data_IF_729241278922
#
_entry.id   IF_729241278922
#
_cell.length_a   1.000
_cell.length_b   1.000
_cell.length_c   1.000
_cell.angle_alpha   90.00
_cell.angle_beta   90.00
_cell.angle_gamma   90.00
#
_symmetry.space_group_name_H-M   'P 1'
#
loop_
_entity.id
_entity.type
_entity.pdbx_description
1 polymer ?
#
# COMPACT_ATOMS: atom_id res chain seq x y z
N UNK A 1 -16.65 11.70 -17.86
CA UNK A 1 -16.13 11.35 -17.17
C UNK A 1 -16.75 12.00 -15.32
N UNK A 2 -17.50 11.12 -15.07
CA UNK A 2 -18.43 11.16 -13.71
C UNK A 2 -17.14 12.45 -12.79
N UNK A 3 -17.92 13.02 -11.97
CA UNK A 3 -17.34 13.98 -10.78
C UNK A 3 -16.46 13.02 -9.56
N UNK A 4 -17.34 12.05 -9.46
CA UNK A 4 -16.55 10.82 -8.60
C UNK A 4 -15.87 10.49 -8.85
N UNK A 5 -15.78 9.71 -10.15
CA UNK A 5 -14.22 9.22 -10.82
C UNK A 5 -13.25 9.88 -11.53
N UNK A 6 -13.67 11.41 -11.51
CA UNK A 6 -11.98 12.08 -11.60
C UNK A 6 -11.63 11.95 -10.05
N UNK A 7 -12.57 12.58 -8.64
CA UNK A 7 -12.16 12.59 -6.96
C UNK A 7 -11.49 10.96 -7.01
N UNK A 8 -12.03 9.99 -7.09
CA UNK A 8 -11.10 8.79 -6.89
C UNK A 8 -10.15 8.54 -7.92
N UNK A 9 -10.04 8.63 -8.70
CA UNK A 9 -8.69 8.83 -9.59
C UNK A 9 -7.64 9.70 -9.24
N UNK A 10 -8.30 10.32 -8.82
CA UNK A 10 -7.09 11.61 -8.14
C UNK A 10 -6.58 10.93 -6.94
N UNK A 11 -7.41 10.25 -6.07
CA UNK A 11 -7.77 9.64 -4.69
C UNK A 11 -7.06 8.69 -4.63
N UNK A 12 -6.36 7.39 -6.03
CA UNK A 12 -5.66 6.41 -5.86
C UNK A 12 -4.55 6.70 -7.00
N UNK A 13 -4.32 8.02 -6.98
CA UNK A 13 -2.64 8.38 -7.82
C UNK A 13 -1.27 7.92 -6.98
N UNK A 14 -0.96 7.26 -7.49
CA UNK A 14 0.84 6.87 -6.61
C UNK A 14 1.10 8.42 -6.74
N UNK A 15 0.92 8.87 -7.12
CA UNK A 15 2.12 10.17 -7.16
C UNK A 15 1.68 11.60 -6.42
N UNK A 16 -0.10 11.19 -6.25
CA UNK A 16 -0.77 12.82 -5.62
C UNK A 16 -0.35 12.65 -3.84
N UNK A 17 -0.46 13.73 -3.50
CA UNK A 17 -0.13 14.36 -2.00
C UNK A 17 -1.38 13.43 -1.00
N UNK A 18 -1.01 12.89 -0.18
CA UNK A 18 -2.12 12.20 0.68
C UNK A 18 -3.60 12.96 0.94
N UNK A 19 -4.74 12.36 0.80
CA UNK A 19 -6.00 13.19 0.74
C UNK A 19 -6.25 14.01 2.11
N UNK A 20 -6.76 15.12 2.05
CA UNK A 20 -7.14 16.11 3.30
C UNK A 20 -8.73 15.17 3.42
N UNK A 21 -8.91 15.42 5.23
CA UNK A 21 -9.85 14.67 5.68
C UNK A 21 -11.33 15.24 4.89
N UNK A 22 -11.20 16.26 4.12
CA UNK A 22 -12.13 16.82 3.36
C UNK A 22 -12.56 16.47 2.05
N UNK A 23 -11.68 16.13 1.36
CA UNK A 23 -11.58 15.79 0.06
C UNK A 23 -12.31 14.24 0.03
N UNK A 24 -12.08 13.38 1.07
CA UNK A 24 -12.39 11.90 1.45
C UNK A 24 -13.56 11.89 2.34
N UNK A 25 -14.24 13.42 2.72
CA UNK A 25 -15.57 13.87 3.08
C UNK A 25 -16.61 14.06 2.19
N UNK A 26 -16.05 14.73 1.30
CA UNK A 26 -16.80 15.07 -0.17
C UNK A 26 -17.11 13.59 -1.01
N UNK A 27 -16.13 12.79 -0.89
CA UNK A 27 -16.37 11.69 -2.32
C UNK A 27 -17.32 10.90 -1.48
N UNK A 28 -17.33 10.85 0.14
CA UNK A 28 -18.28 9.73 0.98
C UNK A 28 -20.06 10.42 0.15
N UNK A 29 -19.68 11.65 0.21
CA UNK A 29 -21.44 12.16 0.70
C UNK A 29 -21.62 11.90 -1.44
N UNK A 30 -20.60 11.85 -2.55
CA UNK A 30 -20.84 11.58 -3.42
C UNK A 30 -21.49 10.00 -3.78
N UNK A 31 -20.60 9.45 -2.75
CA UNK A 31 -20.97 7.94 -3.23
C UNK A 31 -22.34 7.49 -2.54
N UNK A 32 -22.61 8.18 -1.42
CA UNK A 32 -24.42 7.65 -0.91
C UNK A 32 -25.41 9.02 -1.57
N UNK A 33 -24.87 9.78 -2.21
CA UNK A 33 -25.55 10.50 -3.11
C UNK A 33 -26.03 9.87 -4.34
N UNK A 34 -24.89 9.49 -5.16
CA UNK A 34 -25.75 8.51 -6.31
C UNK A 34 -26.17 7.13 -6.21
N UNK A 35 -26.90 6.77 -7.05
CA UNK A 35 -27.77 5.67 -7.21
C UNK A 35 -26.68 4.39 -7.42
N UNK A 36 -25.67 4.35 -7.98
CA UNK A 36 -24.69 3.42 -8.38
C UNK A 36 -23.35 3.64 -7.51
N UNK A 37 -23.37 4.95 -6.89
CA UNK A 37 -21.80 5.49 -6.21
C UNK A 37 -21.28 4.27 -5.52
N UNK A 38 -22.37 3.16 -4.51
CA UNK A 38 -21.17 2.28 -3.87
C UNK A 38 -20.87 1.40 -4.96
N UNK A 39 -21.81 0.90 -5.55
CA UNK A 39 -20.96 -0.01 -6.85
C UNK A 39 -20.00 0.36 -7.82
N UNK A 40 -20.00 0.91 -8.02
CA UNK A 40 -19.25 1.89 -8.90
C UNK A 40 -17.57 2.17 -7.83
N UNK A 41 -17.73 2.77 -6.84
CA UNK A 41 -16.41 3.01 -6.51
C UNK A 41 -16.36 1.95 -5.88
N UNK A 42 -17.05 0.75 -5.40
CA UNK A 42 -15.87 -0.64 -5.14
C UNK A 42 -15.47 -1.42 -6.07
N UNK A 43 -16.31 -1.00 -7.36
CA UNK A 43 -15.69 -1.98 -8.03
C UNK A 43 -14.23 -1.35 -8.71
N UNK A 44 -13.97 0.23 -8.64
CA UNK A 44 -12.81 0.72 -9.14
C UNK A 44 -11.95 0.43 -8.53
N UNK A 45 -12.40 0.42 -7.16
CA UNK A 45 -11.26 0.20 -5.71
C UNK A 45 -10.75 -1.01 -6.10
N UNK A 46 -11.62 -1.82 -6.52
CA UNK A 46 -11.19 -3.53 -6.55
C UNK A 46 -10.18 -3.73 -7.57
N UNK A 47 -10.21 -2.91 -8.61
CA UNK A 47 -9.35 -3.02 -9.53
C UNK A 47 -8.16 -2.29 -8.93
N UNK A 48 -8.23 -1.20 -8.68
CA UNK A 48 -6.90 -0.79 -8.05
C UNK A 48 -6.08 -1.26 -7.30
N UNK A 49 -7.02 -2.14 -6.17
CA UNK A 49 -6.01 -3.17 -5.10
C UNK A 49 -5.20 -3.83 -5.69
N UNK A 50 -5.63 -4.71 -6.65
CA UNK A 50 -5.25 -6.01 -7.79
C UNK A 50 -3.92 -4.41 -8.47
N UNK A 51 -3.49 -3.70 -8.70
CA UNK A 51 -2.76 -3.48 -9.35
C UNK A 51 -1.24 -3.84 -9.00
N UNK A 52 -0.45 -4.03 -9.96
CA UNK A 52 1.23 -4.36 -9.57
C UNK A 52 1.91 -3.27 -9.10
N UNK A 53 1.30 -2.08 -8.93
CA UNK A 53 2.22 -0.78 -8.51
C UNK A 53 1.31 -1.14 -6.81
N UNK A 54 2.34 -1.20 -6.08
CA UNK A 54 2.48 -1.18 -4.48
C UNK A 54 1.46 0.12 -3.96
N UNK A 55 2.03 1.25 -4.31
CA UNK A 55 1.71 2.89 -3.88
C UNK A 55 0.30 2.61 -4.50
N UNK A 56 -0.16 2.30 -5.43
CA UNK A 56 -1.53 2.51 -5.47
C UNK A 56 -2.13 1.52 -5.27
N UNK A 57 -1.86 0.30 -4.92
CA UNK A 57 -2.98 -0.65 -4.25
C UNK A 57 -2.85 -0.16 -2.61
N UNK A 58 -1.72 0.13 -2.29
CA UNK A 58 -2.07 0.51 -0.58
C UNK A 58 -2.39 1.80 -0.73
N UNK A 59 -2.62 3.03 -1.14
CA UNK A 59 -3.62 3.97 -1.47
C UNK A 59 -4.94 3.72 -1.80
N UNK A 60 -5.68 2.90 -2.21
CA UNK A 60 -6.69 2.26 -2.44
C UNK A 60 -7.72 1.57 -1.51
N UNK A 61 -6.46 0.79 -0.72
CA UNK A 61 -6.94 0.19 0.44
C UNK A 61 -7.31 1.39 1.47
N UNK A 62 -6.17 2.64 1.76
CA UNK A 62 -6.44 3.11 2.86
C UNK A 62 -7.56 4.28 2.08
N UNK A 63 -7.63 4.46 1.13
CA UNK A 63 -8.85 5.21 0.62
C UNK A 63 -10.25 4.63 0.89
N UNK A 64 -10.49 3.05 0.70
CA UNK A 64 -11.12 2.13 1.11
C UNK A 64 -11.33 1.98 2.75
N UNK A 65 -10.40 2.09 3.53
CA UNK A 65 -10.73 2.57 5.26
C UNK A 65 -11.28 3.74 5.49
N UNK A 66 -10.99 4.44 5.07
CA UNK A 66 -11.71 5.91 5.32
C UNK A 66 -12.79 6.19 4.91
N UNK A 67 -13.30 5.44 3.78
CA UNK A 67 -14.67 5.56 3.22
C UNK A 67 -15.83 4.30 3.85
N UNK A 68 -14.73 3.42 4.88
CA UNK A 68 -15.62 2.50 5.39
C UNK A 68 -16.27 2.94 6.30
N UNK A 69 -15.92 4.43 7.13
CA UNK A 69 -15.96 5.04 8.44
C UNK A 69 -16.76 6.02 8.07
N UNK A 70 -16.96 6.80 6.38
CA UNK A 70 -17.64 7.69 6.43
C UNK A 70 -18.72 7.44 5.43
N UNK A 71 -18.88 6.43 5.01
CA UNK A 71 -20.13 5.98 3.76
C UNK A 71 -21.41 5.65 4.85
N UNK A 72 -22.57 5.64 4.38
CA UNK A 72 -23.70 5.25 5.16
C UNK A 72 -24.11 3.39 4.91
N UNK A 73 -25.03 3.39 5.56
CA UNK A 73 -25.07 1.92 5.43
C UNK A 73 -24.98 0.85 3.69
N UNK A 74 -25.35 1.59 3.41
CA UNK A 74 -25.67 1.16 1.51
C UNK A 74 -24.28 0.67 1.28
N UNK A 75 -23.07 1.88 1.70
CA UNK A 75 -21.73 1.47 0.94
C UNK A 75 -21.25 0.21 1.70
N UNK A 76 -21.73 0.06 2.66
CA UNK A 76 -21.16 -0.88 3.96
C UNK A 76 -21.62 -2.43 3.47
N UNK A 77 -23.14 -2.49 2.60
CA UNK A 77 -23.70 -3.41 2.28
C UNK A 77 -23.18 -3.99 1.24
N UNK A 78 -22.80 -3.32 0.34
CA UNK A 78 -22.28 -3.39 -1.30
C UNK A 78 -20.52 -4.12 -0.98
N UNK A 79 -20.28 -3.57 0.03
CA UNK A 79 -18.28 -3.86 0.66
C UNK A 79 -18.75 -5.04 1.50
N UNK A 80 -19.69 -5.41 2.32
CA UNK A 80 -19.96 -6.70 2.83
C UNK A 80 -20.48 -8.21 1.75
N UNK A 81 -20.50 -7.63 0.62
CA UNK A 81 -21.26 -8.92 -0.22
C UNK A 81 -19.42 -9.98 -0.61
N UNK A 82 -20.20 -10.65 -1.18
CA UNK A 82 -19.05 -11.78 -1.46
C UNK A 82 -18.26 -11.48 -2.87
N UNK A 83 -19.14 -10.18 -4.06
CA UNK A 83 -18.57 -10.14 -5.01
C UNK A 83 -17.55 -8.99 -5.06
N UNK A 84 -17.64 -8.22 -3.68
CA UNK A 84 -15.83 -7.36 -2.95
C UNK A 84 -15.27 -8.27 -2.72
N UNK A 85 -15.55 -8.69 -1.74
CA UNK A 85 -14.96 -9.73 -0.94
C UNK A 85 -13.96 -10.68 -1.52
N UNK A 86 -14.34 -11.43 -2.51
CA UNK A 86 -13.41 -12.26 -3.71
C UNK A 86 -12.69 -11.43 -4.24
N UNK A 87 -12.56 -10.46 -4.31
CA UNK A 87 -11.83 -9.72 -4.89
C UNK A 87 -10.83 -9.34 -4.01
N UNK A 88 -10.78 -9.00 -2.68
CA UNK A 88 -9.67 -9.20 -1.91
C UNK A 88 -9.21 -10.79 -1.33
N UNK A 89 -9.89 -11.82 -1.63
CA UNK A 89 -9.72 -12.76 -1.33
C UNK A 89 -8.31 -13.28 -2.58
N UNK A 90 -8.63 -12.79 -3.87
CA UNK A 90 -8.19 -13.08 -4.83
C UNK A 90 -6.43 -12.64 -4.65
N UNK A 91 -6.65 -11.35 -4.03
CA UNK A 91 -5.45 -10.06 -3.58
C UNK A 91 -4.55 -11.01 -2.50
N UNK A 92 -5.08 -11.75 -1.21
CA UNK A 92 -4.58 -12.54 -0.11
C UNK A 92 -4.09 -13.79 -0.52
N UNK A 93 -4.75 -14.64 -1.82
CA UNK A 93 -4.60 -16.35 -1.47
C UNK A 93 -3.74 -16.77 -2.24
N UNK A 94 -2.84 -17.03 -2.32
CA UNK A 94 -1.91 -18.19 -3.28
C UNK A 94 -2.38 -18.74 -4.33
N UNK A 95 -3.26 -18.77 -4.41
CA UNK A 95 -4.08 -19.81 -5.89
C UNK A 95 -4.80 -18.55 -6.78
N UNK A 96 -4.59 -17.38 -6.35
CA UNK A 96 -4.45 -16.30 -7.42
C UNK A 96 -3.31 -15.50 -7.25
N UNK A 97 -3.56 -14.12 -6.92
CA UNK A 97 -2.50 -13.01 -6.74
C UNK A 97 -1.69 -12.88 -5.73
N UNK A 98 -1.87 -13.61 -4.55
CA UNK A 98 -1.59 -13.89 -3.23
C UNK A 98 0.41 -13.61 -3.05
N UNK A 99 1.00 -14.59 -4.15
CA UNK A 99 2.33 -15.07 -4.00
C UNK A 99 3.23 -13.68 -5.23
N UNK A 100 2.18 -13.00 -5.70
CA UNK A 100 2.45 -11.52 -6.61
C UNK A 100 2.39 -10.40 -5.67
N UNK A 101 1.77 -10.72 -4.44
CA UNK A 101 1.21 -9.23 -3.93
C UNK A 101 1.97 -9.18 -2.81
N UNK A 102 2.11 -7.74 -2.89
CA UNK A 102 3.53 -7.40 -1.54
C UNK A 102 3.04 -7.86 -0.61
N UNK A 103 3.80 -7.84 0.83
CA UNK A 103 3.34 -7.88 2.12
C UNK A 103 2.93 -7.41 2.68
N UNK A 104 3.08 -5.67 2.30
CA UNK A 104 2.54 -4.51 2.93
C UNK A 104 1.27 -4.62 2.53
N UNK A 105 0.72 -4.91 1.58
CA UNK A 105 -0.63 -4.55 0.67
C UNK A 105 -1.71 -5.79 1.22
N UNK A 106 -0.62 -7.20 1.38
CA UNK A 106 -1.23 -8.37 1.71
C UNK A 106 -1.76 -8.10 3.40
N UNK A 107 -0.60 -7.36 4.40
CA UNK A 107 -1.04 -7.06 5.81
C UNK A 107 -2.32 -6.02 5.55
N UNK A 108 -2.11 -5.17 5.08
CA UNK A 108 -3.08 -3.98 4.97
C UNK A 108 -4.78 -4.40 4.57
N UNK A 109 -4.62 -5.38 3.27
CA UNK A 109 -5.85 -6.39 3.57
C UNK A 109 -6.47 -7.16 4.66
N UNK A 110 -5.57 -7.91 4.83
CA UNK A 110 -5.83 -8.50 6.17
C UNK A 110 -6.05 -7.86 7.59
N UNK A 111 -5.49 -6.52 7.66
CA UNK A 111 -6.09 -5.86 8.72
C UNK A 111 -7.43 -5.00 8.49
N UNK A 112 -7.50 -4.59 7.46
CA UNK A 112 -9.20 -4.01 7.02
C UNK A 112 -10.22 -5.41 7.39
N UNK A 113 -9.89 -6.64 6.72
CA UNK A 113 -11.03 -7.95 7.19
C UNK A 113 -11.08 -7.92 8.40
N UNK A 114 -10.34 -7.76 9.46
CA UNK A 114 -10.03 -8.14 10.99
C UNK A 114 -11.46 -7.05 11.60
N UNK A 115 -10.49 -5.32 10.82
CA UNK A 115 -11.42 -4.34 11.53
C UNK A 115 -12.88 -4.73 11.00
N UNK A 116 -13.32 -4.83 9.51
CA UNK A 116 -14.81 -5.20 9.51
C UNK A 116 -15.70 -6.20 9.89
N UNK A 117 -14.87 -7.20 10.61
CA UNK A 117 -15.74 -8.71 10.63
C UNK A 117 -15.78 -8.11 12.29
N UNK A 118 -15.11 -6.92 13.32
CA UNK A 118 -15.28 -7.00 14.50
C UNK A 118 -16.30 -5.41 14.50
N UNK A 119 -16.08 -4.39 13.42
CA UNK A 119 -17.16 -3.53 13.77
C UNK A 119 -18.45 -3.59 12.59
N UNK A 120 -18.56 -4.65 12.22
CA UNK A 120 -19.66 -4.55 10.90
C UNK A 120 -20.53 -6.20 11.00
N UNK A 121 -19.23 -7.12 11.48
CA UNK A 121 -20.28 -8.38 11.78
C UNK A 121 -21.65 -8.98 12.30
N UNK A 122 -22.20 -7.98 13.39
CA UNK A 122 -23.96 -8.04 13.86
C UNK A 122 -24.76 -7.43 12.53
N UNK A 123 -24.21 -6.79 11.64
CA UNK A 123 -25.52 -6.25 10.50
C UNK A 123 -24.81 -7.36 8.43
N UNK A 124 -23.31 -7.50 9.10
CA UNK A 124 -23.05 -7.99 7.52
C UNK A 124 -22.24 -8.81 8.01
N UNK A 125 -22.74 -10.40 8.24
CA UNK A 125 -21.68 -11.62 8.83
C UNK A 125 -20.96 -11.91 7.64
N UNK A 126 -21.00 -11.47 6.28
CA UNK A 126 -20.05 -12.27 5.57
C UNK A 126 -19.02 -11.45 5.38
N UNK A 127 -18.47 -10.40 6.70
CA UNK A 127 -17.29 -9.92 6.80
C UNK A 127 -16.66 -11.17 7.63
N UNK A 128 -17.14 -11.55 8.72
CA UNK A 128 -16.41 -12.44 9.59
C UNK A 128 -16.21 -14.02 9.52
N UNK A 129 -17.77 -14.58 7.71
CA UNK A 129 -17.23 -15.84 7.32
C UNK A 129 -16.36 -15.38 6.76
N UNK A 130 -16.04 -14.71 5.38
CA UNK A 130 -14.89 -14.72 4.58
C UNK A 130 -13.37 -14.34 5.55
N UNK A 131 -13.41 -13.06 6.43
CA UNK A 131 -12.00 -13.58 7.48
C UNK A 131 -11.84 -14.90 8.20
N UNK A 132 -12.78 -15.38 8.58
CA UNK A 132 -12.69 -17.06 9.50
C UNK A 132 -12.05 -17.91 8.23
N UNK A 133 -12.46 -17.64 7.56
CA UNK A 133 -11.99 -18.92 6.39
C UNK A 133 -11.10 -18.40 5.97
N UNK A 134 -10.28 -17.48 5.89
CA UNK A 134 -8.95 -17.22 5.28
C UNK A 134 -7.89 -17.51 6.48
N UNK A 135 -8.05 -16.96 8.01
CA UNK A 135 -7.44 -17.56 9.60
C UNK A 135 -7.41 -19.31 8.95
N UNK A 136 -8.71 -20.22 8.73
CA UNK A 136 -8.09 -21.25 8.89
C UNK A 136 -7.79 -21.97 7.82
N UNK A 137 -7.68 -21.25 6.43
CA UNK A 137 -7.07 -21.80 5.24
C UNK A 137 -5.54 -21.24 5.54
N UNK A 138 -4.99 -20.77 6.57
CA UNK A 138 -3.42 -20.23 7.03
C UNK A 138 -3.22 -18.76 6.34
N UNK A 139 -3.73 -17.71 5.57
CA UNK A 139 -3.67 -17.26 4.70
C UNK A 139 -3.65 -15.75 5.28
N UNK A 140 -4.49 -15.46 6.45
CA UNK A 140 -4.36 -14.56 7.64
C UNK A 140 -3.84 -15.43 8.89
N UNK A 141 -2.34 -14.40 9.30
CA UNK A 141 -2.44 -15.02 10.55
C UNK A 141 -1.84 -13.80 11.83
N UNK A 142 -1.82 -14.24 12.98
CA UNK A 142 -1.88 -13.36 13.88
C UNK A 142 -1.12 -12.31 14.16
N UNK A 143 0.48 -12.93 13.30
CA UNK A 143 1.30 -11.94 13.31
C UNK A 143 1.58 -10.70 12.46
N UNK A 144 0.61 -10.86 11.34
CA UNK A 144 -0.18 -10.19 10.38
C UNK A 144 -0.74 -8.71 10.67
N UNK A 145 -1.44 -9.12 11.91
CA UNK A 145 -2.68 -8.31 12.19
C UNK A 145 -1.92 -7.52 13.65
N UNK A 146 -0.76 -7.97 14.45
CA UNK A 146 -0.26 -7.03 15.13
C UNK A 146 0.75 -6.22 14.66
N UNK A 147 1.86 -6.78 13.70
CA UNK A 147 2.72 -6.35 12.89
C UNK A 147 2.41 -4.69 12.34
N UNK A 148 1.29 -4.50 11.90
CA UNK A 148 0.35 -3.67 11.55
C UNK A 148 -0.30 -1.82 12.25
N UNK A 149 0.03 -2.18 12.91
CA UNK A 149 -0.12 -1.21 14.17
C UNK A 149 1.29 -0.45 14.06
N UNK A 150 2.33 -1.09 14.44
CA UNK A 150 3.57 -0.26 13.97
C UNK A 150 4.32 -0.36 13.15
N UNK A 151 3.75 -0.93 11.62
CA UNK A 151 4.01 -0.04 10.06
C UNK A 151 3.14 0.75 9.27
N UNK A 152 2.25 0.92 10.71
CA UNK A 152 1.29 2.42 10.20
C UNK A 152 2.09 3.84 9.84
N UNK A 153 3.16 3.87 10.83
CA UNK A 153 3.80 4.65 10.88
C UNK A 153 4.79 4.55 9.63
N UNK A 154 5.56 3.62 9.50
CA UNK A 154 6.27 3.19 8.15
C UNK A 154 5.76 3.95 6.63
N UNK A 155 4.66 3.25 6.89
CA UNK A 155 3.73 3.64 5.23
C UNK A 155 3.27 4.59 5.47
N UNK A 156 3.10 5.61 6.71
CA UNK A 156 2.83 7.04 6.41
C UNK A 156 3.83 7.92 6.01
N UNK A 157 5.16 7.76 6.10
CA UNK A 157 6.52 8.46 5.66
C UNK A 157 6.81 8.30 4.74
N UNK A 158 5.87 8.37 3.33
CA UNK A 158 6.43 7.45 2.58
C UNK A 158 7.34 9.04 1.77
N UNK A 159 7.55 9.78 2.22
CA UNK A 159 8.46 11.00 1.48
C UNK A 159 9.75 10.41 1.45
N UNK A 160 10.85 9.83 2.13
CA UNK A 160 11.94 9.21 2.76
C UNK A 160 12.00 8.19 1.55
N UNK A 161 11.04 6.99 1.92
CA UNK A 161 11.66 5.80 0.37
C UNK A 161 12.11 6.40 -0.80
N UNK A 162 12.16 7.76 -1.47
CA UNK A 162 12.49 7.99 -2.57
C UNK A 162 13.62 8.44 -2.59
N UNK A 163 13.83 9.19 -1.76
CA UNK A 163 15.31 9.44 -1.21
C UNK A 163 16.40 8.57 -0.76
N UNK A 164 15.45 7.18 -0.08
CA UNK A 164 16.68 6.53 0.67
C UNK A 164 16.87 5.41 -0.15
N UNK A 165 15.82 5.46 -1.67
CA UNK A 165 16.00 4.30 -2.25
C UNK A 165 17.32 4.96 -3.45
N UNK A 166 16.96 6.07 -3.83
CA UNK A 166 18.01 6.51 -4.98
C UNK A 166 19.72 6.84 -4.10
N UNK A 167 19.58 7.18 -2.77
CA UNK A 167 20.83 6.64 -1.94
C UNK A 167 20.97 5.87 -1.88
N UNK A 168 20.80 4.50 -1.80
CA UNK A 168 21.27 2.70 -1.58
C UNK A 168 21.54 2.81 -2.85
N UNK A 169 21.08 3.09 -3.88
CA UNK A 169 21.41 3.11 -5.29
C UNK A 169 22.52 2.93 -5.71
N UNK A 170 22.67 4.75 -6.01
CA UNK A 170 23.60 5.37 -5.80
C UNK A 170 25.03 5.03 -4.87
N UNK A 171 24.87 4.41 -4.03
CA UNK A 171 25.90 3.84 -2.71
C UNK A 171 26.21 2.61 -3.43
N UNK A 172 25.46 1.98 -4.03
CA UNK A 172 25.10 0.22 -4.92
C UNK A 172 26.52 0.75 -6.05
N UNK A 173 26.09 1.72 -6.73
CA UNK A 173 26.89 2.40 -7.75
C UNK A 173 28.62 2.57 -7.63
N UNK A 174 28.54 3.58 -6.18
CA UNK A 174 29.77 3.87 -5.96
C UNK A 174 30.71 2.88 -5.23
N UNK A 175 30.15 1.96 -4.52
CA UNK A 175 30.51 0.66 -4.13
C UNK A 175 31.38 -0.40 -5.38
N UNK A 176 30.21 -0.40 -6.57
CA UNK A 176 30.57 -1.44 -7.85
C UNK A 176 31.91 -0.37 -8.11
N UNK A 177 31.86 1.04 -8.31
CA UNK A 177 33.26 1.72 -9.35
C UNK A 177 34.12 1.54 -8.46
N UNK A 178 34.38 1.46 -7.12
CA UNK A 178 34.92 1.83 -6.23
C UNK A 178 36.16 0.30 -6.35
N UNK A 179 34.97 -0.58 -6.08
CA UNK A 179 35.51 -2.22 -6.25
C UNK A 179 36.37 -2.26 -7.80
N UNK A 180 36.31 -2.17 -8.74
CA UNK A 180 36.47 -2.13 -10.04
C UNK A 180 37.29 -1.42 -9.90
N UNK A 181 37.80 0.16 -9.40
CA UNK A 181 39.11 1.32 -9.55
C UNK A 181 40.16 -0.23 -8.95
N UNK A 182 39.85 -0.22 -7.35
CA UNK A 182 40.60 -0.69 -6.55
C UNK A 182 41.38 -2.36 -7.27
N UNK A 183 40.84 -3.09 -8.22
CA UNK A 183 41.23 -4.40 -8.74
C UNK A 183 42.10 -3.99 -9.85
N UNK A 184 42.16 -2.53 -10.16
CA UNK A 184 43.21 -2.21 -11.41
C UNK A 184 44.54 -2.25 -11.03
N UNK A 185 45.71 -2.26 -12.16
CA UNK A 185 46.66 -1.38 -10.93
C UNK A 185 47.57 -0.22 -11.80
N UNK A 186 46.89 0.36 -12.85
CA UNK A 186 46.76 1.64 -13.07
C UNK A 186 47.05 2.64 -12.27
N UNK A 187 48.02 2.93 -11.72
CA UNK A 187 48.50 4.40 -11.03
C UNK A 187 46.81 5.60 -10.86
N UNK A 188 46.14 6.19 -12.14
CA UNK A 188 45.28 6.83 -11.96
C UNK A 188 44.41 6.56 -11.47
N UNK A 189 43.80 5.23 -11.59
CA UNK A 189 42.57 4.66 -11.24
C UNK A 189 42.31 4.35 -9.78
N UNK A 190 43.80 4.05 -8.91
CA UNK A 190 44.31 4.11 -7.42
C UNK A 190 44.15 5.46 -7.01
N UNK A 191 44.31 6.42 -7.36
CA UNK A 191 44.31 7.53 -7.09
C UNK A 191 42.52 8.09 -7.42
N UNK A 192 41.91 7.76 -8.02
CA UNK A 192 40.21 8.10 -8.30
C UNK A 192 39.91 7.10 -7.38
N UNK A 193 40.25 6.02 -6.80
CA UNK A 193 39.73 4.82 -5.83
C UNK A 193 39.83 5.65 -4.45
N UNK A 194 41.14 6.60 -4.29
CA UNK A 194 41.43 6.84 -2.77
C UNK A 194 40.77 8.38 -2.08
N UNK A 195 40.54 8.91 -3.88
CA UNK A 195 39.76 10.15 -3.61
C UNK A 195 37.85 10.01 -3.59
N UNK A 196 37.41 8.41 -3.93
CA UNK A 196 35.80 8.10 -3.66
C UNK A 196 35.88 8.00 -2.08
N UNK A 197 37.25 7.07 -1.72
CA UNK A 197 37.17 6.54 -0.44
C UNK A 197 36.91 7.57 1.09
N UNK A 198 37.08 9.03 0.61
CA UNK A 198 37.53 10.10 0.80
C UNK A 198 36.32 10.55 1.27
N UNK A 199 35.52 10.82 0.23
CA UNK A 199 34.07 11.34 -0.22
C UNK A 199 32.93 10.56 0.22
N UNK A 200 33.08 8.77 0.66
CA UNK A 200 31.79 8.22 1.19
C UNK A 200 32.70 8.42 2.75
N UNK A 201 33.54 8.49 3.41
CA UNK A 201 34.11 9.02 4.63
C UNK A 201 33.30 10.21 4.95
N UNK A 202 33.72 11.29 4.35
CA UNK A 202 33.05 12.49 4.57
C UNK A 202 31.42 12.67 4.47
N UNK A 203 30.92 11.61 3.54
CA UNK A 203 29.19 11.68 3.74
C UNK A 203 28.60 10.76 5.04
N UNK A 204 29.72 9.70 5.33
CA UNK A 204 28.80 8.93 6.32
C UNK A 204 29.19 9.47 7.70
N UNK A 205 30.60 10.44 7.79
CA UNK A 205 30.36 11.73 9.25
C UNK A 205 29.76 12.54 9.39
N UNK A 206 28.93 13.16 8.56
CA UNK A 206 28.27 14.33 8.33
C UNK A 206 26.29 13.59 8.77
N UNK A 207 26.35 12.30 8.65
CA UNK A 207 25.17 11.87 9.20
C UNK A 207 25.35 11.19 10.68
N UNK A 208 26.52 11.34 11.75
CA UNK A 208 26.52 10.66 12.86
C UNK A 208 26.38 12.49 13.66
#
# INVERSE_FOLDING_TARGET
>A
MNELEKLLSKATNPISDQYDSDTVNEIAKLIDTQPNGPIFTLRLLAHKIKSPHEKEALSSLMLLEFLSKRCGPTFISELGKFKFLNELIKVLSPKYLGDQTSSCVKNKCAQLLHNWQRDFSPNEPKFAEAYNMLVREGIITASQIVSTDSVSEICRSGSSAAENRQNIFERNKKSERLTQLLRSRNPADLREANALIKSIVEEVSSLI
#
